data_IF_962061537440
#
_entry.id   IF_962061537440
#
_cell.length_a   1.000
_cell.length_b   1.000
_cell.length_c   1.000
_cell.angle_alpha   90.00
_cell.angle_beta   90.00
_cell.angle_gamma   90.00
#
_symmetry.space_group_name_H-M   'P 1'
#
loop_
_entity.id
_entity.type
_entity.pdbx_description
1 polymer ?
#
# COMPACT_ATOMS: atom_id res chain seq x y z
N UNK A 1 13.49 -11.29 -28.24
CA UNK A 1 12.19 -11.12 -27.99
C UNK A 1 11.39 -12.20 -27.14
N UNK A 2 11.38 -11.99 -25.78
CA UNK A 2 11.25 -13.20 -24.63
C UNK A 2 10.38 -13.35 -23.89
N UNK A 3 9.65 -13.95 -23.52
CA UNK A 3 8.71 -14.70 -22.54
C UNK A 3 7.94 -13.82 -21.44
N UNK A 4 8.12 -12.33 -21.83
CA UNK A 4 7.57 -11.56 -20.51
C UNK A 4 6.10 -11.13 -20.85
N UNK A 5 5.54 -11.76 -22.06
CA UNK A 5 3.82 -11.55 -22.18
C UNK A 5 3.19 -12.27 -21.97
N UNK A 6 3.54 -13.46 -21.91
CA UNK A 6 2.46 -14.52 -21.43
C UNK A 6 2.15 -14.69 -19.80
N UNK A 7 2.45 -14.41 -18.94
CA UNK A 7 2.35 -14.54 -17.26
C UNK A 7 1.22 -13.09 -17.08
N UNK A 8 1.20 -12.09 -18.46
CA UNK A 8 0.14 -10.96 -17.72
C UNK A 8 -1.02 -11.57 -18.20
N UNK A 9 -1.72 -12.67 -18.96
CA UNK A 9 -2.89 -13.09 -19.92
C UNK A 9 -3.45 -14.19 -19.01
N UNK A 10 -2.83 -14.68 -18.37
CA UNK A 10 -3.57 -15.90 -17.17
C UNK A 10 -4.36 -15.13 -16.09
N UNK A 11 -3.83 -14.15 -15.40
CA UNK A 11 -5.30 -13.40 -14.88
C UNK A 11 -6.12 -12.73 -15.18
N UNK A 12 -5.87 -12.09 -16.51
CA UNK A 12 -6.95 -11.18 -17.14
C UNK A 12 -8.38 -11.75 -17.74
N UNK A 13 -8.62 -13.27 -17.19
CA UNK A 13 -10.18 -13.78 -17.59
C UNK A 13 -11.05 -14.12 -16.78
N UNK A 14 -10.64 -14.55 -15.30
CA UNK A 14 -11.68 -15.48 -14.77
C UNK A 14 -12.01 -14.54 -13.75
N UNK A 15 -11.40 -13.38 -13.00
CA UNK A 15 -11.69 -11.97 -11.84
C UNK A 15 -10.63 -11.14 -11.80
N UNK A 16 -9.85 -11.04 -12.97
CA UNK A 16 -9.24 -9.15 -12.85
C UNK A 16 -9.72 -8.82 -14.26
N UNK A 17 -11.24 -8.91 -14.49
CA UNK A 17 -11.51 -8.33 -15.67
C UNK A 17 -12.00 -6.84 -15.03
N UNK A 18 -11.60 -6.46 -14.21
CA UNK A 18 -11.36 -4.75 -14.13
C UNK A 18 -10.02 -4.12 -13.49
N UNK A 19 -8.75 -4.57 -14.02
CA UNK A 19 -7.78 -3.87 -12.96
C UNK A 19 -6.04 -3.72 -14.43
N UNK A 20 -7.00 -2.96 -15.12
CA UNK A 20 -5.76 -2.21 -16.15
C UNK A 20 -6.31 -0.83 -16.14
N UNK A 21 -4.95 -0.38 -15.21
CA UNK A 21 -4.16 0.81 -15.69
C UNK A 21 -5.30 1.96 -15.95
N UNK A 22 -5.69 2.45 -14.41
CA UNK A 22 -6.42 4.15 -14.70
C UNK A 22 -8.15 3.68 -14.62
N UNK A 23 -8.56 2.74 -15.06
CA UNK A 23 -10.06 2.49 -15.04
C UNK A 23 -10.57 2.44 -14.03
N UNK A 24 -10.80 3.97 -13.75
CA UNK A 24 -11.76 4.37 -12.98
C UNK A 24 -13.29 3.82 -13.01
N UNK A 25 -13.69 2.70 -13.21
CA UNK A 25 -14.65 2.20 -13.78
C UNK A 25 -15.29 1.39 -12.52
N UNK A 26 -16.47 1.88 -12.13
CA UNK A 26 -17.25 1.23 -11.06
C UNK A 26 -16.75 1.84 -9.59
N UNK A 27 -16.21 3.27 -9.68
CA UNK A 27 -16.18 4.30 -8.37
C UNK A 27 -15.56 3.50 -6.99
N UNK A 28 -15.14 2.21 -6.95
CA UNK A 28 -14.39 1.28 -6.21
C UNK A 28 -12.91 2.00 -5.78
N UNK A 29 -13.11 2.36 -4.46
CA UNK A 29 -11.49 2.67 -4.13
C UNK A 29 -10.48 1.75 -3.65
N UNK A 30 -9.15 1.86 -3.56
CA UNK A 30 -8.57 0.79 -2.89
C UNK A 30 -7.47 1.32 -1.79
N UNK A 31 -6.60 0.58 -0.72
CA UNK A 31 -5.99 1.43 -0.07
C UNK A 31 -5.17 0.29 -0.01
N UNK A 32 -3.70 0.71 0.67
CA UNK A 32 -2.53 -0.30 1.10
C UNK A 32 -2.05 -0.90 0.10
N UNK A 33 -1.84 -2.46 -0.51
CA UNK A 33 -0.51 -2.83 -1.17
C UNK A 33 -2.14 -2.61 -2.79
N UNK A 34 -2.86 -3.11 -2.44
CA UNK A 34 -4.22 -2.68 -3.91
C UNK A 34 -4.30 -1.52 -4.22
N UNK A 35 -3.59 -0.47 -3.93
CA UNK A 35 -3.29 0.91 -4.18
C UNK A 35 -1.94 0.97 -5.09
N UNK A 36 -0.85 0.34 -4.15
CA UNK A 36 0.59 0.74 -4.21
C UNK A 36 1.12 -0.54 -5.49
N UNK A 37 0.31 -1.31 -5.61
CA UNK A 37 0.83 -1.86 -7.26
C UNK A 37 -0.08 -1.78 -8.69
N UNK A 38 -0.63 -0.35 -8.74
CA UNK A 38 -1.09 0.44 -9.63
C UNK A 38 -0.07 1.46 -9.73
N UNK A 39 0.98 1.98 -9.12
CA UNK A 39 1.96 2.50 -9.53
C UNK A 39 2.79 1.89 -10.33
N UNK A 40 3.22 2.81 -11.47
CA UNK A 40 4.15 2.69 -12.63
C UNK A 40 5.51 1.61 -11.85
N UNK A 41 6.08 2.00 -10.96
CA UNK A 41 7.34 1.61 -10.73
C UNK A 41 7.29 0.17 -9.71
N UNK A 42 5.97 -0.08 -9.22
CA UNK A 42 5.76 -1.73 -8.25
C UNK A 42 5.38 -2.80 -9.27
N UNK A 43 6.85 -3.80 -9.83
CA UNK A 43 6.20 -4.77 -10.31
C UNK A 43 6.03 -5.82 -9.46
N UNK A 44 4.34 -5.89 -9.00
CA UNK A 44 4.22 -7.35 -8.00
C UNK A 44 2.97 -8.34 -8.42
N UNK A 45 3.05 -9.32 -7.89
CA UNK A 45 1.56 -10.26 -8.23
C UNK A 45 0.78 -9.97 -7.17
N UNK A 46 -0.34 -9.70 -7.80
CA UNK A 46 -1.95 -8.99 -6.58
C UNK A 46 -1.72 -9.86 -5.69
N UNK A 47 -1.70 -8.91 -4.13
CA UNK A 47 -2.17 -9.10 -2.84
C UNK A 47 -3.55 -10.33 -3.03
N UNK A 48 -3.19 -11.28 -2.41
CA UNK A 48 -4.27 -11.93 -1.76
C UNK A 48 -5.25 -11.79 -0.96
N UNK A 49 -5.11 -10.29 -0.11
CA UNK A 49 -5.65 -9.77 0.53
C UNK A 49 -5.78 -8.20 -0.21
N UNK A 50 -7.21 -7.79 -0.16
CA UNK A 50 -7.57 -6.37 -0.70
C UNK A 50 -7.99 -5.35 -0.06
N UNK A 51 -7.63 -4.59 0.15
CA UNK A 51 -8.60 -3.47 0.96
C UNK A 51 -9.25 -2.34 -0.13
N UNK A 52 -10.41 -2.08 0.44
CA UNK A 52 -11.59 -1.72 -0.29
C UNK A 52 -12.49 -0.58 0.57
N UNK A 53 -12.45 0.47 -0.43
CA UNK A 53 -13.39 1.80 0.32
C UNK A 53 -14.67 1.46 0.44
N UNK A 54 -15.42 1.06 1.31
CA UNK A 54 -16.87 0.63 1.50
C UNK A 54 -17.51 1.81 2.92
N UNK A 55 -19.07 1.28 2.16
CA UNK A 55 -20.12 2.43 3.49
C UNK A 55 -20.03 1.47 4.48
N UNK A 56 -19.02 1.70 5.25
CA UNK A 56 -18.86 1.01 7.06
C UNK A 56 -18.60 1.74 7.67
N UNK A 57 -19.21 1.64 8.80
CA UNK A 57 -18.57 2.12 10.24
C UNK A 57 -17.69 2.26 10.48
N UNK A 58 -16.95 1.06 10.30
CA UNK A 58 -15.61 0.33 10.78
C UNK A 58 -15.06 -0.62 10.35
N UNK A 59 -13.53 -0.95 10.29
CA UNK A 59 -12.97 -1.96 9.36
C UNK A 59 -13.79 -3.48 9.45
N UNK A 60 -14.31 -3.81 8.28
CA UNK A 60 -14.61 -5.61 8.39
C UNK A 60 -13.94 -5.94 7.43
N UNK A 61 -13.45 -7.63 7.57
CA UNK A 61 -13.07 -8.58 6.81
C UNK A 61 -13.90 -9.35 6.19
N UNK A 62 -13.95 -9.61 4.69
CA UNK A 62 -15.21 -10.28 4.36
C UNK A 62 -14.42 -10.93 3.36
N UNK A 63 -14.59 -12.06 3.62
CA UNK A 63 -13.47 -13.43 2.64
C UNK A 63 -11.70 -12.74 2.61
N UNK A 64 -11.95 -12.56 1.45
CA UNK A 64 -10.06 -11.86 1.48
C UNK A 64 -10.36 -10.75 0.90
N UNK A 65 -10.84 -9.49 1.13
CA UNK A 65 -11.71 -7.89 1.20
C UNK A 65 -11.84 -7.92 2.92
N UNK A 66 -11.04 -6.58 2.86
CA UNK A 66 -10.83 -5.51 4.39
C UNK A 66 -11.66 -4.61 3.39
N UNK A 67 -13.29 -3.94 3.93
CA UNK A 67 -13.91 -3.13 3.75
C UNK A 67 -13.28 -2.55 4.93
N UNK A 68 -13.14 -0.78 4.71
CA UNK A 68 -12.55 0.10 5.69
C UNK A 68 -13.94 1.62 4.85
N UNK A 69 -13.96 2.29 6.06
CA UNK A 69 -14.59 3.56 5.51
C UNK A 69 -13.53 4.81 4.87
N UNK A 70 -14.01 5.51 4.36
CA UNK A 70 -13.00 6.98 3.34
C UNK A 70 -12.64 7.29 4.10
N UNK A 71 -13.09 7.79 5.58
CA UNK A 71 -11.88 8.23 6.47
C UNK A 71 -10.89 7.69 7.18
N UNK A 72 -10.50 6.29 7.07
CA UNK A 72 -9.27 5.57 7.50
C UNK A 72 -8.27 5.23 6.44
N UNK A 73 -8.83 5.68 5.04
CA UNK A 73 -7.93 5.68 3.67
C UNK A 73 -6.85 6.83 3.74
N UNK A 74 -5.65 6.65 3.43
CA UNK A 74 -4.55 7.41 3.27
C UNK A 74 -4.93 8.51 2.19
N UNK A 75 -4.17 9.78 1.72
CA UNK A 75 -4.87 10.59 0.62
C UNK A 75 -3.76 9.72 -0.62
N UNK A 76 -4.51 9.11 -2.19
CA UNK A 76 -4.16 8.42 -2.67
C UNK A 76 -2.46 8.92 -3.95
N UNK A 77 -2.34 10.29 -3.23
CA UNK A 77 -0.53 10.49 -3.31
C UNK A 77 0.17 10.08 -2.21
N UNK A 78 -0.27 9.57 -0.99
CA UNK A 78 0.17 9.59 0.09
C UNK A 78 0.91 8.33 0.03
N UNK A 79 2.13 7.68 -0.73
CA UNK A 79 2.57 6.41 -0.85
C UNK A 79 2.72 6.23 0.92
N UNK A 80 3.78 6.83 1.35
CA UNK A 80 3.88 6.13 3.02
C UNK A 80 3.02 6.10 3.67
N UNK A 81 1.57 6.42 3.53
CA UNK A 81 0.56 6.15 4.38
C UNK A 81 -0.08 5.05 3.70
N UNK A 82 0.13 4.67 2.50
CA UNK A 82 -0.29 3.78 2.15
C UNK A 82 0.67 2.02 2.03
N UNK A 83 1.81 2.33 2.18
CA UNK A 83 2.79 1.46 3.11
C UNK A 83 2.48 1.08 4.38
N UNK A 84 2.31 2.28 5.17
CA UNK A 84 2.09 1.76 7.07
C UNK A 84 0.72 1.29 7.14
N UNK A 85 -0.35 1.67 6.05
CA UNK A 85 -1.83 1.54 6.45
C UNK A 85 -1.54 -0.41 6.08
N UNK A 86 -1.30 -0.97 4.77
CA UNK A 86 -1.09 -2.08 4.61
C UNK A 86 -0.17 -2.75 5.57
N UNK A 87 0.96 -2.28 6.02
CA UNK A 87 1.65 -3.21 6.70
C UNK A 87 0.72 -3.78 8.07
N UNK A 88 -0.14 -2.60 8.47
CA UNK A 88 -0.81 -2.28 9.80
C UNK A 88 -2.05 -3.17 9.57
N UNK A 89 -2.81 -3.88 8.52
CA UNK A 89 -4.06 -4.15 8.07
C UNK A 89 -3.55 -5.19 7.42
N UNK A 90 -2.94 -5.54 6.18
CA UNK A 90 -3.08 -7.04 5.38
C UNK A 90 -1.60 -7.57 5.72
N UNK A 91 -0.84 -6.95 6.36
CA UNK A 91 0.43 -7.83 6.94
C UNK A 91 1.61 -7.02 6.02
N UNK A 92 2.25 -8.36 6.21
CA UNK A 92 4.23 -7.99 5.24
C UNK A 92 3.68 -8.54 3.52
N UNK A 93 3.76 -7.93 3.07
CA UNK A 93 4.04 -8.06 1.36
C UNK A 93 5.62 -7.97 0.73
N UNK A 94 6.53 -8.63 0.68
CA UNK A 94 8.07 -8.21 0.50
C UNK A 94 7.98 -7.94 -0.80
N UNK A 95 7.48 -8.83 -1.98
CA UNK A 95 7.44 -8.29 -3.34
C UNK A 95 6.87 -7.07 -3.55
N UNK A 96 6.06 -6.26 -2.53
CA UNK A 96 5.88 -5.04 -2.74
C UNK A 96 6.15 -3.85 -2.44
N UNK A 97 6.75 -4.04 -0.86
CA UNK A 97 7.30 -3.50 0.04
C UNK A 97 9.03 -3.62 -0.30
N UNK A 98 10.06 -3.86 -1.07
CA UNK A 98 10.90 -4.03 -1.71
C UNK A 98 10.65 -3.13 -2.65
N UNK A 99 10.09 -2.91 -3.79
CA UNK A 99 10.06 -1.73 -4.25
C UNK A 99 9.21 -0.59 -3.50
N UNK A 100 8.29 -0.24 -3.06
CA UNK A 100 7.31 0.78 -2.78
C UNK A 100 8.49 1.73 -1.79
N UNK A 101 9.27 1.07 -0.67
CA UNK A 101 9.98 1.41 0.66
C UNK A 101 11.34 2.48 -0.17
N UNK A 102 11.97 2.20 -1.18
CA UNK A 102 13.19 2.38 -2.25
C UNK A 102 12.37 3.99 -2.45
N UNK A 103 11.26 4.17 -3.00
CA UNK A 103 10.55 5.44 -3.94
C UNK A 103 10.27 6.00 -2.84
N UNK A 104 10.42 6.31 -1.61
CA UNK A 104 9.76 7.53 -0.63
C UNK A 104 11.25 8.16 -0.16
N UNK A 105 10.64 9.30 -0.16
CA UNK A 105 12.25 10.63 -0.05
C UNK A 105 12.70 10.16 2.06
N UNK A 106 13.23 10.31 2.11
CA UNK A 106 14.21 10.31 3.35
C UNK A 106 13.40 11.08 3.96
N UNK A 107 12.49 12.51 4.44
CA UNK A 107 12.18 13.56 4.73
C UNK A 107 11.20 12.87 5.57
N UNK A 108 10.04 12.19 4.32
CA UNK A 108 8.79 12.30 5.09
C UNK A 108 8.36 10.98 6.08
N UNK A 109 9.51 9.76 5.98
CA UNK A 109 10.05 8.91 6.91
C UNK A 109 10.08 9.60 7.80
N UNK A 110 11.17 10.38 8.16
CA UNK A 110 11.38 11.13 8.86
C UNK A 110 10.51 12.22 9.68
N UNK A 111 9.82 13.23 8.87
CA UNK A 111 8.49 13.40 10.04
C UNK A 111 7.47 12.48 10.37
N UNK A 112 7.45 11.13 9.87
CA UNK A 112 6.45 10.29 10.16
C UNK A 112 6.42 9.90 11.66
N UNK A 113 7.87 9.60 11.54
CA UNK A 113 8.67 9.08 12.71
C UNK A 113 8.72 10.19 14.17
N UNK A 114 8.85 11.78 13.14
CA UNK A 114 9.00 12.28 14.62
C UNK A 114 7.45 12.14 15.30
N UNK A 115 6.16 12.78 14.22
CA UNK A 115 4.99 12.74 14.29
C UNK A 115 4.35 11.40 15.41
N UNK A 116 5.30 10.34 15.37
CA UNK A 116 4.50 9.43 16.56
C UNK A 116 4.52 9.20 18.10
N UNK A 117 3.49 9.45 18.68
CA UNK A 117 3.49 9.85 19.71
C UNK A 117 4.58 8.99 20.79
N UNK A 118 4.58 7.60 20.60
CA UNK A 118 5.78 6.73 21.09
C UNK A 118 7.25 7.00 20.66
N UNK A 119 7.37 8.26 20.07
CA UNK A 119 9.19 8.01 19.08
C UNK A 119 9.54 8.62 20.51
N UNK A 120 9.85 7.83 21.71
CA UNK A 120 10.81 8.26 22.86
C UNK A 120 12.29 8.86 22.10
N UNK A 121 12.43 7.86 20.98
CA UNK A 121 14.17 7.60 20.77
C UNK A 121 14.88 9.30 20.36
N UNK A 122 14.00 9.53 19.43
CA UNK A 122 14.78 11.85 19.12
C UNK A 122 15.54 12.25 19.87
N UNK A 123 15.32 12.08 20.57
CA UNK A 123 15.24 12.82 22.78
C UNK A 123 16.96 12.48 23.02
N UNK A 124 17.17 11.53 22.92
CA UNK A 124 17.93 10.51 23.60
C UNK A 124 19.65 10.18 22.46
N UNK A 125 19.10 9.96 21.41
CA UNK A 125 20.50 9.31 20.45
C UNK A 125 21.52 10.79 20.20
N UNK A 126 21.01 12.31 20.12
CA UNK A 126 21.81 13.47 20.05
C UNK A 126 22.73 13.94 20.92
N UNK A 127 22.52 13.28 22.49
CA UNK A 127 23.11 13.60 23.60
C UNK A 127 24.26 12.14 23.41
N UNK A 128 24.22 11.33 22.75
CA UNK A 128 25.31 10.09 23.12
C UNK A 128 26.58 10.14 21.83
N UNK A 129 26.89 11.36 21.28
CA UNK A 129 28.16 12.15 20.52
C UNK A 129 28.58 10.46 20.41
N UNK A 130 28.25 9.89 19.54
CA UNK A 130 29.22 9.01 18.30
C UNK A 130 29.57 9.16 16.98
N UNK A 131 30.96 9.71 16.79
CA UNK A 131 31.34 10.25 15.80
C UNK A 131 32.42 9.07 15.29
#
# INVERSE_FOLDING_TARGET
MGVRQLVRQGYRKEKAASFSQGEQLNGVKYAGYAHLINQDSISAIAPAIIVEVRSVTRKETIGQTIAVPAKLVPAPDDRLGHVLFAIKHEGINLQVLAQALPAIPEPEIRQAFDAAPNSHSAANWRASGVA
#
